data_IF_455621296476
#
_entry.id   IF_455621296476
#
_cell.length_a   1.000
_cell.length_b   1.000
_cell.length_c   1.000
_cell.angle_alpha   90.00
_cell.angle_beta   90.00
_cell.angle_gamma   90.00
#
_symmetry.space_group_name_H-M   'P 1'
#
loop_
_entity.id
_entity.type
_entity.pdbx_description
1 polymer ?
#
# COMPACT_ATOMS: atom_id res chain seq x y z
N UNK A 1 18.30 -46.96 7.27
CA UNK A 1 19.21 -46.22 7.57
C UNK A 1 18.57 -44.71 6.60
N UNK A 2 17.95 -43.50 7.29
CA UNK A 2 17.60 -42.18 6.99
C UNK A 2 16.32 -42.19 6.35
N UNK A 3 15.33 -42.09 7.37
CA UNK A 3 14.02 -41.38 7.56
C UNK A 3 13.93 -40.09 6.31
N UNK A 4 13.01 -39.86 5.77
CA UNK A 4 12.65 -38.76 4.78
C UNK A 4 13.14 -37.41 5.40
N UNK A 5 13.92 -36.29 4.66
CA UNK A 5 14.00 -35.37 5.06
C UNK A 5 12.30 -34.43 5.45
N UNK A 6 12.30 -33.84 6.11
CA UNK A 6 11.30 -32.91 6.41
C UNK A 6 12.06 -31.32 6.18
N UNK A 7 11.74 -31.06 5.33
CA UNK A 7 11.60 -29.62 4.85
C UNK A 7 10.77 -29.05 5.73
N UNK A 8 11.35 -28.26 6.49
CA UNK A 8 11.10 -27.19 7.54
C UNK A 8 10.76 -26.08 6.55
N UNK A 9 9.32 -26.03 5.97
CA UNK A 9 9.25 -23.88 5.40
C UNK A 9 9.32 -23.48 6.94
N UNK A 10 10.24 -22.80 6.94
CA UNK A 10 10.20 -21.78 7.97
C UNK A 10 10.48 -20.51 7.01
N UNK A 11 9.57 -20.08 6.94
CA UNK A 11 9.12 -18.65 6.63
C UNK A 11 7.85 -18.50 6.21
N UNK A 12 7.06 -18.00 7.11
CA UNK A 12 5.79 -17.66 7.05
C UNK A 12 5.21 -16.54 8.35
N UNK A 13 6.41 -16.40 9.69
CA UNK A 13 5.75 -15.75 10.19
C UNK A 13 6.28 -13.96 10.47
N UNK A 14 5.91 -13.48 9.56
CA UNK A 14 6.37 -11.72 9.12
C UNK A 14 4.80 -11.09 9.07
N UNK A 15 4.15 -11.36 7.61
CA UNK A 15 2.93 -10.83 6.79
C UNK A 15 1.86 -11.06 7.25
N UNK A 16 0.98 -11.53 8.63
CA UNK A 16 -0.22 -11.72 8.47
C UNK A 16 -1.14 -10.37 9.54
N UNK A 17 -0.12 -9.87 10.22
CA UNK A 17 -0.80 -8.93 11.08
C UNK A 17 -0.65 -7.35 10.37
N UNK A 18 -0.65 -7.63 8.92
CA UNK A 18 -0.77 -6.31 8.37
C UNK A 18 -2.20 -6.19 7.18
N UNK A 19 -2.74 -7.55 7.47
CA UNK A 19 -4.22 -7.72 6.29
C UNK A 19 -4.96 -8.14 7.09
N UNK A 20 -6.07 -7.08 7.15
CA UNK A 20 -7.56 -7.59 7.82
C UNK A 20 -8.73 -7.49 6.83
N UNK A 21 -9.86 -8.19 7.12
CA UNK A 21 -10.76 -8.74 5.88
C UNK A 21 -11.17 -7.62 5.13
N UNK A 22 -10.90 -6.33 5.71
CA UNK A 22 -11.03 -5.09 4.54
C UNK A 22 -10.46 -4.10 4.15
N UNK A 23 -8.81 -4.37 4.77
CA UNK A 23 -7.83 -3.64 4.62
C UNK A 23 -6.55 -4.17 4.62
N UNK A 24 -5.15 -3.64 4.09
CA UNK A 24 -4.00 -3.76 4.53
C UNK A 24 -2.88 -2.54 4.42
N UNK A 25 -2.56 -2.59 5.24
CA UNK A 25 -1.19 -1.89 5.96
C UNK A 25 -0.22 -1.73 5.31
N UNK A 26 0.15 -0.46 4.47
CA UNK A 26 0.82 -0.12 3.48
C UNK A 26 2.28 0.83 4.59
N UNK A 27 3.46 0.59 4.25
CA UNK A 27 4.53 1.21 4.90
C UNK A 27 5.39 1.82 4.20
N UNK A 28 5.54 3.11 3.90
CA UNK A 28 6.81 4.05 3.07
C UNK A 28 7.21 4.86 3.93
N UNK A 29 8.73 5.49 3.42
CA UNK A 29 9.30 6.75 3.82
C UNK A 29 9.10 7.66 2.82
N UNK A 30 8.24 8.88 3.06
CA UNK A 30 8.25 10.22 2.38
C UNK A 30 9.38 11.24 2.67
N UNK A 31 9.59 11.45 1.50
CA UNK A 31 10.18 13.32 2.40
C UNK A 31 9.59 14.46 3.06
N UNK A 32 10.23 14.74 3.58
CA UNK A 32 9.98 15.32 4.54
C UNK A 32 8.91 16.88 3.97
N UNK A 33 9.72 17.57 2.84
CA UNK A 33 8.91 18.77 2.05
C UNK A 33 7.23 17.84 1.40
N UNK A 34 7.27 16.71 1.21
CA UNK A 34 6.24 16.01 0.67
C UNK A 34 5.08 15.83 1.97
N UNK A 35 5.75 15.48 3.29
CA UNK A 35 4.79 15.74 4.33
C UNK A 35 4.27 17.11 4.34
N UNK A 36 5.12 18.05 4.17
CA UNK A 36 4.82 19.27 4.85
C UNK A 36 3.80 19.67 3.63
N UNK A 37 3.82 19.41 2.27
CA UNK A 37 2.72 19.55 1.52
C UNK A 37 1.36 18.71 1.79
N UNK A 38 1.73 17.65 2.18
CA UNK A 38 0.60 17.20 2.19
C UNK A 38 -0.03 17.39 3.50
N UNK A 39 0.17 17.89 4.72
CA UNK A 39 -0.30 18.69 5.87
C UNK A 39 -1.32 20.36 5.44
N UNK A 40 -0.39 21.32 4.56
CA UNK A 40 -0.76 22.34 4.49
C UNK A 40 -2.24 22.25 3.34
N UNK A 41 -2.18 21.03 2.85
CA UNK A 41 -2.88 20.97 1.12
C UNK A 41 -4.65 20.42 2.00
N UNK A 42 -4.53 20.05 3.22
CA UNK A 42 -5.53 18.42 3.86
C UNK A 42 -6.82 19.75 3.99
N UNK A 43 -7.49 18.99 3.89
CA UNK A 43 -9.16 20.09 3.80
C UNK A 43 -9.12 19.99 5.74
N UNK A 44 -9.60 20.90 6.33
CA UNK A 44 -10.17 21.03 7.79
C UNK A 44 -11.10 19.79 8.51
N UNK A 45 -10.57 18.88 9.55
CA UNK A 45 -10.53 17.07 9.32
C UNK A 45 -10.67 16.36 8.73
N UNK A 46 -9.84 16.62 7.63
CA UNK A 46 -9.05 15.12 6.88
C UNK A 46 -7.91 14.76 7.18
N UNK A 47 -7.83 13.12 7.70
CA UNK A 47 -6.98 12.81 8.11
C UNK A 47 -5.92 12.23 7.49
N UNK A 48 -4.79 12.09 7.91
CA UNK A 48 -3.59 11.59 7.19
C UNK A 48 -3.84 10.13 5.79
N UNK A 49 -4.78 9.47 6.90
CA UNK A 49 -4.84 7.90 6.20
C UNK A 49 -6.16 8.61 5.01
N UNK A 50 -7.18 9.37 5.18
CA UNK A 50 -7.95 9.83 4.30
C UNK A 50 -7.31 10.49 3.13
N UNK A 51 -6.59 11.09 2.99
CA UNK A 51 -5.86 12.08 1.89
C UNK A 51 -4.77 10.98 1.27
N UNK A 52 -4.34 10.18 1.92
CA UNK A 52 -3.35 9.42 1.18
C UNK A 52 -4.84 7.91 0.23
N UNK A 53 -5.61 7.88 0.66
CA UNK A 53 -6.36 6.54 0.04
C UNK A 53 -6.86 7.27 -1.11
N UNK A 54 -7.03 8.79 -0.81
CA UNK A 54 -7.68 9.34 -1.94
C UNK A 54 -6.75 9.60 -3.18
N UNK A 55 -5.19 9.84 -2.70
CA UNK A 55 -4.76 10.15 -3.70
C UNK A 55 -4.32 8.56 -4.46
N UNK A 56 -4.10 7.56 -3.60
CA UNK A 56 -3.81 6.56 -4.30
C UNK A 56 -5.00 6.19 -5.30
N UNK A 57 -6.24 6.12 -4.85
CA UNK A 57 -7.34 5.94 -5.88
C UNK A 57 -7.34 6.72 -6.89
N UNK A 58 -6.89 8.11 -6.88
CA UNK A 58 -6.70 8.67 -7.79
C UNK A 58 -5.57 8.66 -9.11
N UNK A 59 -4.43 8.17 -8.22
CA UNK A 59 -3.29 7.70 -9.35
C UNK A 59 -3.46 6.29 -9.70
N UNK A 60 -4.51 5.51 -9.07
CA UNK A 60 -4.91 4.38 -10.03
C UNK A 60 -5.65 4.60 -11.35
N UNK A 61 -6.51 4.87 -10.97
CA UNK A 61 -7.99 6.00 -11.78
C UNK A 61 -6.88 6.31 -13.10
N UNK A 62 -5.88 7.17 -12.91
CA UNK A 62 -5.15 8.12 -13.81
C UNK A 62 -4.75 6.66 -14.79
N UNK A 63 -3.74 5.82 -14.36
CA UNK A 63 -2.68 5.00 -14.62
C UNK A 63 -4.10 3.98 -15.63
N UNK A 64 -5.30 3.35 -15.07
CA UNK A 64 -6.42 2.61 -15.58
C UNK A 64 -6.71 3.46 -16.95
N UNK A 65 -7.22 4.79 -17.08
CA UNK A 65 -7.11 5.69 -18.22
C UNK A 65 -6.26 5.80 -18.83
N UNK A 66 -4.64 5.95 -19.04
CA UNK A 66 -3.81 6.00 -19.67
C UNK A 66 -3.72 4.33 -20.44
N UNK A 67 -3.69 3.42 -19.67
CA UNK A 67 -3.76 2.23 -20.43
C UNK A 67 -4.95 1.75 -21.37
N UNK A 68 -5.93 1.84 -20.98
CA UNK A 68 -7.17 1.90 -22.36
C UNK A 68 -7.01 2.69 -22.98
N UNK A 69 -6.17 3.67 -23.53
CA UNK A 69 -6.06 4.63 -24.27
C UNK A 69 -5.27 4.42 -24.76
N UNK A 70 -3.87 3.67 -24.48
CA UNK A 70 -3.03 2.86 -25.40
C UNK A 70 -3.47 1.34 -26.05
N UNK A 71 -4.25 0.93 -25.62
CA UNK A 71 -5.04 -0.10 -26.32
C UNK A 71 -5.49 -0.20 -27.72
N UNK A 72 -6.21 1.03 -27.69
CA UNK A 72 -6.57 1.51 -29.29
C UNK A 72 -5.89 1.76 -30.22
#
# INVERSE_FOLDING_TARGET
>A
MYTGFHVKHENSDMTRDHINNKSQKLQARAPHEVVEAMEALKKEGESTAQFIVTALQGEIKRRQRKAKASSE
#
